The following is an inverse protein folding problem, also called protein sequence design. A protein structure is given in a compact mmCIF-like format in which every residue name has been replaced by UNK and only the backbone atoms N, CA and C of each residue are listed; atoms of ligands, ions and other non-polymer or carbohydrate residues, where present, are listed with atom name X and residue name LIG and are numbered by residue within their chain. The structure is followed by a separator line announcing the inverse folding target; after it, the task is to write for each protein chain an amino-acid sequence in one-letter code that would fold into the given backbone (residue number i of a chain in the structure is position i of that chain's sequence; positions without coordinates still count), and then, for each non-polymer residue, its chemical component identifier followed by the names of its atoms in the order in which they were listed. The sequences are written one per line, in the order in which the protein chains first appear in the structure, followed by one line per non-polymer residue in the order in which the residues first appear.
data_IF_373019039227
#
_entry.id   IF_373019039227
#
_cell.length_a   1.000
_cell.length_b   1.000
_cell.length_c   1.000
_cell.angle_alpha   90.00
_cell.angle_beta   90.00
_cell.angle_gamma   90.00
#
_symmetry.space_group_name_H-M   'P 1'
#
loop_
_entity.id
_entity.type
_entity.pdbx_description
1 polymer ?
#
# COMPACT_ATOMS: atom_id res chain seq x y z
N UNK A 1 30.60 4.30 12.27
CA UNK A 1 28.98 3.70 13.05
C UNK A 1 27.65 4.11 12.66
N UNK A 2 26.71 3.58 11.79
CA UNK A 2 25.32 4.38 11.72
C UNK A 2 24.31 3.84 12.78
N UNK A 3 24.27 4.53 13.60
CA UNK A 3 23.12 4.92 14.75
C UNK A 3 22.21 3.84 14.43
N UNK A 4 22.39 2.90 15.17
CA UNK A 4 20.82 1.76 14.97
C UNK A 4 19.49 2.85 15.19
N UNK A 5 18.68 2.22 14.11
CA UNK A 5 17.79 2.99 13.86
C UNK A 5 16.37 2.89 15.20
N UNK A 6 16.03 3.84 15.94
CA UNK A 6 15.20 3.84 16.93
C UNK A 6 13.72 3.06 16.61
N UNK A 7 13.21 2.26 17.29
CA UNK A 7 11.90 1.97 17.27
C UNK A 7 10.86 2.68 16.24
N UNK A 8 10.75 4.21 17.08
CA UNK A 8 10.08 4.87 16.56
C UNK A 8 10.54 5.40 15.30
N UNK A 9 11.52 5.56 14.42
CA UNK A 9 11.84 6.04 13.61
C UNK A 9 11.55 4.62 12.05
N UNK A 10 11.45 3.85 12.69
CA UNK A 10 11.49 1.98 11.96
C UNK A 10 10.20 1.74 11.86
N UNK A 11 8.90 2.11 12.80
CA UNK A 11 7.65 1.78 12.57
C UNK A 11 6.81 3.51 12.54
N UNK A 12 7.70 4.67 12.41
CA UNK A 12 6.93 5.81 12.23
C UNK A 12 6.15 5.99 11.08
N UNK A 13 5.61 5.35 9.86
CA UNK A 13 4.57 5.18 8.71
C UNK A 13 3.23 4.48 9.63
N UNK A 14 3.93 3.22 10.11
CA UNK A 14 2.33 2.45 10.78
C UNK A 14 2.17 3.18 11.89
N UNK A 15 2.67 4.18 12.89
CA UNK A 15 2.42 4.39 13.53
C UNK A 15 1.52 5.98 13.23
N UNK A 16 1.92 6.93 12.23
CA UNK A 16 0.99 7.71 12.32
C UNK A 16 0.17 7.23 11.27
N UNK A 17 -0.11 6.47 10.03
CA UNK A 17 -0.92 5.95 9.37
C UNK A 17 -2.19 5.18 10.77
N UNK A 18 -1.93 4.64 11.93
CA UNK A 18 -2.65 4.18 12.77
C UNK A 18 -3.22 5.17 13.69
N UNK A 19 -2.66 6.16 13.78
CA UNK A 19 -3.04 7.25 14.63
C UNK A 19 -4.02 8.33 13.73
N UNK A 20 -3.72 8.63 12.12
CA UNK A 20 -5.05 9.01 11.71
C UNK A 20 -6.23 7.74 11.50
N UNK A 21 -5.68 6.46 11.34
CA UNK A 21 -6.78 5.63 11.21
C UNK A 21 -7.66 5.73 12.74
N UNK A 22 -6.97 5.56 14.01
CA UNK A 22 -7.80 5.43 14.69
C UNK A 22 -8.54 7.37 15.49
N UNK A 23 -8.06 8.07 15.00
CA UNK A 23 -8.71 9.54 14.67
C UNK A 23 -10.12 9.74 13.51
N UNK A 24 -9.97 8.79 12.66
CA UNK A 24 -11.49 8.50 11.56
C UNK A 24 -12.26 7.78 12.28
N UNK A 25 -12.10 7.04 13.14
CA UNK A 25 -12.46 5.69 13.44
C UNK A 25 -13.07 6.09 14.63
N UNK A 26 -12.52 6.57 15.88
CA UNK A 26 -13.00 7.24 16.97
C UNK A 26 -13.89 8.94 16.26
N UNK A 27 -13.51 9.54 15.15
CA UNK A 27 -14.23 10.66 14.33
C UNK A 27 -15.67 10.06 14.05
N UNK A 28 -15.68 9.47 13.25
CA UNK A 28 -16.87 8.31 12.80
C UNK A 28 -17.68 8.16 14.16
N UNK A 29 -17.45 7.17 15.01
CA UNK A 29 -18.48 6.64 15.71
C UNK A 29 -18.97 8.15 16.46
N UNK A 30 -18.26 8.86 16.55
CA UNK A 30 -18.37 10.37 18.02
C UNK A 30 -19.92 10.89 16.79
N UNK A 31 -19.33 11.04 15.32
CA UNK A 31 -20.62 11.85 15.01
C UNK A 31 -21.91 11.05 14.81
N UNK A 32 -21.21 9.67 14.27
CA UNK A 32 -22.90 8.91 14.59
C UNK A 32 -23.15 8.71 15.58
N UNK A 33 -22.65 8.97 16.71
CA UNK A 33 -23.80 8.76 18.05
C UNK A 33 -24.69 10.35 18.31
N UNK A 34 -23.99 11.51 17.89
CA UNK A 34 -24.66 12.37 17.15
C UNK A 34 -25.96 12.43 16.46
N UNK A 35 -25.61 11.68 15.39
CA UNK A 35 -26.81 11.62 14.30
C UNK A 35 -28.00 10.28 14.89
N UNK A 36 -27.40 9.52 15.87
CA UNK A 36 -27.99 8.12 16.50
C UNK A 36 -29.50 9.23 17.34
N UNK A 37 -28.56 9.69 18.19
CA UNK A 37 -29.26 10.09 19.42
C UNK A 37 -30.13 11.58 18.70
N UNK A 38 -30.21 11.95 17.74
CA UNK A 38 -31.22 13.05 17.05
C UNK A 38 -32.49 12.14 16.42
N UNK A 39 -31.78 10.87 15.83
CA UNK A 39 -32.78 10.39 15.51
C UNK A 39 -33.97 9.56 16.05
N UNK A 40 -33.25 8.86 17.02
CA UNK A 40 -34.05 7.81 17.88
C UNK A 40 -34.67 8.55 19.40
N UNK A 41 -34.57 9.56 19.77
CA UNK A 41 -34.75 10.56 20.97
C UNK A 41 -34.74 10.07 22.00
N UNK A 42 -34.26 8.78 22.04
CA UNK A 42 -33.70 8.21 23.08
C UNK A 42 -32.00 7.99 23.03
N UNK A 43 -31.54 7.76 24.48
CA UNK A 43 -29.94 7.07 24.63
C UNK A 43 -30.16 5.92 24.59
N UNK A 44 -29.87 5.00 23.96
CA UNK A 44 -29.70 3.18 23.80
C UNK A 44 -28.06 3.06 23.34
N UNK A 45 -26.97 3.18 24.13
CA UNK A 45 -25.97 2.81 24.10
C UNK A 45 -25.67 1.41 23.16
N UNK A 46 -26.34 0.31 23.97
CA UNK A 46 -27.09 -0.75 23.16
C UNK A 46 -26.80 -0.90 21.89
N UNK A 47 -28.04 -0.70 21.18
CA UNK A 47 -28.89 0.10 20.04
C UNK A 47 -27.34 0.80 19.05
N UNK A 48 -26.96 1.70 19.44
CA UNK A 48 -26.38 2.51 18.73
C UNK A 48 -24.62 1.30 18.59
N UNK A 49 -23.96 1.18 19.13
CA UNK A 49 -22.85 0.14 19.31
C UNK A 49 -23.29 -0.63 18.00
N UNK A 50 -24.31 -1.48 17.94
CA UNK A 50 -24.56 -2.96 17.31
C UNK A 50 -24.64 -1.81 15.75
N UNK A 51 -25.42 -0.69 15.86
CA UNK A 51 -25.68 -0.18 14.60
C UNK A 51 -24.53 0.73 13.79
N UNK A 52 -23.19 1.15 14.92
CA UNK A 52 -22.50 1.64 14.57
C UNK A 52 -20.87 0.73 13.96
N UNK A 53 -20.95 -0.57 14.50
CA UNK A 53 -20.85 -1.96 14.45
C UNK A 53 -20.82 -2.37 12.96
N UNK A 54 -22.15 -2.62 12.76
CA UNK A 54 -22.82 -2.63 11.22
C UNK A 54 -21.98 -2.13 10.41
N UNK A 55 -22.21 -0.80 10.71
CA UNK A 55 -22.06 0.41 9.60
C UNK A 55 -20.30 0.22 9.30
N UNK A 56 -19.91 0.39 10.32
CA UNK A 56 -17.98 0.17 9.90
C UNK A 56 -17.48 -1.19 9.56
N UNK A 57 -18.26 -2.31 9.55
CA UNK A 57 -17.93 -3.60 9.01
C UNK A 57 -18.22 -3.73 7.66
N UNK A 58 -19.61 -3.40 7.21
CA UNK A 58 -20.09 -3.05 5.67
C UNK A 58 -19.34 -1.95 5.01
N UNK A 59 -18.79 -1.06 5.56
CA UNK A 59 -17.63 -0.22 4.48
C UNK A 59 -16.05 -0.89 5.10
N UNK A 60 -15.61 -2.03 6.11
CA UNK A 60 -14.68 -3.09 6.23
C UNK A 60 -14.97 -3.24 5.04
N UNK A 61 -16.54 -4.31 4.75
CA UNK A 61 -16.54 -5.53 3.58
C UNK A 61 -16.34 -4.66 2.00
N UNK A 62 -16.93 -3.79 2.08
CA UNK A 62 -16.99 -3.07 0.64
C UNK A 62 -15.91 -2.77 0.20
N UNK A 63 -14.54 -1.87 1.52
CA UNK A 63 -13.30 -1.89 0.95
C UNK A 63 -12.39 -2.68 0.49
N UNK A 64 -12.29 -3.30 1.67
CA UNK A 64 -11.71 -4.81 1.40
C UNK A 64 -11.66 -5.22 0.21
N UNK A 65 -13.06 -5.72 -0.29
CA UNK A 65 -13.03 -6.09 -1.76
C UNK A 65 -12.58 -5.45 -2.96
N UNK A 66 -13.03 -3.94 -2.86
CA UNK A 66 -12.76 -2.84 -3.78
C UNK A 66 -10.48 -3.29 -3.71
N UNK A 67 -10.39 -3.39 -2.24
CA UNK A 67 -8.74 -3.13 -2.39
C UNK A 67 -7.97 -4.59 -3.08
N UNK A 68 -8.65 -5.73 -2.33
CA UNK A 68 -7.84 -6.91 -3.17
C UNK A 68 -8.15 -6.78 -4.66
N UNK A 69 -9.59 -6.62 -5.32
CA UNK A 69 -10.02 -6.31 -6.67
C UNK A 69 -8.66 -5.50 -7.50
N UNK A 70 -8.35 -4.28 -6.58
CA UNK A 70 -7.62 -3.54 -7.48
C UNK A 70 -6.28 -4.27 -7.10
N UNK A 71 -6.20 -4.79 -6.25
CA UNK A 71 -4.58 -5.47 -5.93
C UNK A 71 -3.88 -6.49 -7.06
N UNK A 72 -5.24 -7.53 -6.33
CA UNK A 72 -5.00 -8.81 -7.44
C UNK A 72 -5.44 -8.52 -8.88
N UNK A 73 -6.30 -7.61 -9.31
CA UNK A 73 -6.55 -7.26 -10.30
C UNK A 73 -5.28 -6.61 -11.17
N UNK A 74 -4.53 -5.52 -10.73
CA UNK A 74 -3.86 -4.98 -10.77
C UNK A 74 -2.31 -5.89 -11.05
N UNK A 75 -1.85 -7.19 -10.28
CA UNK A 75 -1.19 -7.91 -10.10
C UNK A 75 -1.36 -9.07 -11.49
N UNK A 76 -2.53 -9.62 -11.40
CA UNK A 76 -2.46 -10.47 -12.77
C UNK A 76 -2.48 -9.74 -13.60
N UNK A 77 -3.09 -8.40 -14.17
CA UNK A 77 -2.29 -8.09 -15.70
C UNK A 77 -1.20 -7.49 -15.54
N UNK A 78 -0.52 -7.18 -14.51
CA UNK A 78 1.03 -7.29 -14.35
C UNK A 78 1.61 -8.67 -14.85
N UNK A 79 1.01 -9.50 -14.55
CA UNK A 79 1.73 -11.16 -14.54
C UNK A 79 1.32 -11.54 -16.40
N UNK A 80 0.19 -11.23 -16.41
CA UNK A 80 -0.40 -11.62 -18.31
C UNK A 80 0.48 -10.70 -18.72
N UNK A 81 1.33 -9.78 -18.99
CA UNK A 81 2.34 -9.13 -19.63
C UNK A 81 1.32 -7.82 -20.33
N UNK A 82 0.81 -7.13 -19.34
CA UNK A 82 0.27 -5.69 -19.68
C UNK A 82 1.78 -5.03 -20.44
N UNK A 83 1.44 -3.93 -21.19
CA UNK A 83 2.50 -3.33 -21.59
C UNK A 83 3.49 -2.38 -20.94
N UNK A 84 3.23 -2.57 -19.33
CA UNK A 84 3.93 -2.21 -18.21
C UNK A 84 4.67 -3.56 -17.92
N UNK A 85 4.49 -4.90 -18.28
CA UNK A 85 5.03 -5.71 -17.52
C UNK A 85 6.16 -6.48 -18.78
N UNK A 86 6.00 -5.98 -20.05
CA UNK A 86 7.51 -6.08 -20.67
C UNK A 86 8.09 -5.06 -21.01
N UNK A 87 8.05 -4.49 -19.95
CA UNK A 87 9.68 -3.60 -19.39
C UNK A 87 9.60 -3.57 -18.21
N UNK A 88 9.84 -5.09 -17.47
CA UNK A 88 10.27 -5.11 -16.45
C UNK A 88 11.56 -4.56 -16.65
N UNK A 89 12.34 -4.22 -15.44
CA UNK A 89 13.35 -3.83 -15.06
C UNK A 89 14.92 -5.03 -15.48
N UNK A 90 14.51 -6.31 -15.49
CA UNK A 90 15.06 -7.11 -15.69
C UNK A 90 15.11 -7.28 -17.50
N UNK A 91 14.41 -7.14 -18.29
CA UNK A 91 14.24 -6.77 -19.49
C UNK A 91 14.86 -5.30 -20.45
N UNK A 92 14.55 -4.22 -19.28
CA UNK A 92 15.57 -2.87 -19.86
C UNK A 92 16.92 -3.39 -19.37
N UNK A 93 17.19 -3.76 -18.39
CA UNK A 93 18.82 -4.03 -18.48
C UNK A 93 19.32 -5.68 -19.69
N UNK A 94 18.47 -6.01 -19.88
CA UNK A 94 19.20 -6.96 -20.86
C UNK A 94 18.91 -6.22 -22.00
N UNK A 95 18.62 -5.70 -22.53
CA UNK A 95 18.73 -4.41 -23.61
C UNK A 95 19.51 -3.58 -23.54
N UNK A 96 20.00 -2.67 -22.47
CA UNK A 96 21.11 -1.47 -21.78
C UNK A 96 22.15 -2.92 -22.20
N UNK A 97 22.44 -4.15 -21.59
CA UNK A 97 23.60 -4.67 -21.42
C UNK A 97 23.54 -5.01 -23.02
N UNK A 98 22.56 -5.37 -24.09
CA UNK A 98 22.98 -5.69 -25.38
C UNK A 98 23.62 -4.68 -26.38
N UNK A 99 23.03 -2.98 -25.96
CA UNK A 99 23.82 -2.52 -26.61
C UNK A 99 24.90 -1.61 -26.11
N UNK A 100 25.39 -1.79 -24.52
CA UNK A 100 26.48 -1.90 -23.95
C UNK A 100 27.82 -2.71 -25.09
N UNK A 101 27.13 -3.85 -25.25
CA UNK A 101 28.27 -5.18 -25.65
C UNK A 101 28.56 -4.94 -27.40
N UNK A 102 27.19 -4.00 -28.30
CA UNK A 102 27.51 -3.38 -29.40
C UNK A 102 28.22 -2.08 -29.48
N UNK A 103 28.51 -1.00 -28.20
CA UNK A 103 28.96 0.08 -28.00
C UNK A 103 30.83 0.32 -27.94
N UNK A 104 30.80 -0.53 -27.09
CA UNK A 104 31.85 -1.13 -26.38
C UNK A 104 32.87 -2.81 -26.22
N UNK A 105 32.79 -3.56 -26.82
CA UNK A 105 32.48 -4.92 -26.52
C UNK A 105 33.68 -5.53 -25.61
N UNK A 106 34.63 -4.29 -25.48
CA UNK A 106 35.99 -4.85 -24.50
C UNK A 106 35.98 -4.75 -23.21
N UNK A 107 34.95 -3.48 -22.82
CA UNK A 107 34.72 -3.60 -21.51
C UNK A 107 33.18 -3.13 -20.88
N UNK A 108 32.49 -4.00 -21.91
CA UNK A 108 30.57 -3.99 -21.47
C UNK A 108 31.10 -5.05 -20.17
N UNK A 109 31.25 -5.87 -20.51
CA UNK A 109 31.31 -6.83 -19.24
C UNK A 109 31.71 -6.44 -17.86
N UNK A 110 33.04 -6.21 -18.18
CA UNK A 110 33.77 -5.23 -16.82
C UNK A 110 32.65 -4.18 -16.10
N UNK A 111 31.82 -3.56 -17.22
CA UNK A 111 31.31 -1.83 -16.74
C UNK A 111 29.87 -2.74 -15.69
N UNK A 112 29.46 -4.03 -16.25
CA UNK A 112 27.94 -4.14 -16.33
C UNK A 112 28.38 -5.11 -14.81
N UNK A 113 29.27 -5.80 -15.07
CA UNK A 113 29.57 -6.70 -13.39
C UNK A 113 30.41 -5.55 -12.16
N UNK A 114 30.37 -4.47 -12.37
CA UNK A 114 30.76 -3.16 -11.37
C UNK A 114 29.46 -2.67 -11.01
N UNK A 115 28.40 -2.25 -12.33
CA UNK A 115 27.17 -2.02 -12.31
C UNK A 115 26.30 -2.53 -11.28
N UNK A 116 26.47 -4.10 -11.16
CA UNK A 116 25.56 -4.98 -10.82
C UNK A 116 26.05 -5.48 -9.09
N UNK A 117 27.25 -4.68 -9.10
CA UNK A 117 27.98 -4.67 -7.32
C UNK A 117 27.79 -3.88 -6.44
N UNK A 118 27.36 -2.23 -7.46
CA UNK A 118 27.28 -1.10 -6.93
C UNK A 118 25.73 -0.71 -5.77
N UNK A 119 25.02 -1.42 -7.30
CA UNK A 119 23.31 -1.63 -6.80
C UNK A 119 23.14 -2.55 -5.83
#
# INVERSE_FOLDING_TARGET
MREPWTFWRRYSYTLVTLAFFLAALGGHWLLSWFAYVDEQGATDVGGYLVQVGRDTLENWQSEFLQLIWQVAGLAFLFHVGSSQSEENDERQEEKLDAILRKLDPKDADRVIADLARKF
#
